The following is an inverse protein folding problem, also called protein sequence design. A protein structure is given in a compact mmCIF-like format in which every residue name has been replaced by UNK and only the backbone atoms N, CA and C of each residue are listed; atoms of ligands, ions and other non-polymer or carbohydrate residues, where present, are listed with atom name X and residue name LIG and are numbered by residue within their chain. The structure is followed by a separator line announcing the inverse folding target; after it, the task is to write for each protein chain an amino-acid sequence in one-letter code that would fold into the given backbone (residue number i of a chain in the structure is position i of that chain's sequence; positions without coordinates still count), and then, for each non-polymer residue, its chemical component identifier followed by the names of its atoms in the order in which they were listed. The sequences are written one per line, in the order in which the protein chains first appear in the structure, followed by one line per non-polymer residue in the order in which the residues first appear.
data_IF_014458020324
#
_entry.id   IF_014458020324
#
_cell.length_a   1.000
_cell.length_b   1.000
_cell.length_c   1.000
_cell.angle_alpha   90.00
_cell.angle_beta   90.00
_cell.angle_gamma   90.00
#
_symmetry.space_group_name_H-M   'P 1'
#
loop_
_entity.id
_entity.type
_entity.pdbx_description
1 polymer ?
#
# COMPACT_ATOMS: atom_id res chain seq x y z
N UNK A 1 -12.28 -16.91 -68.10
CA UNK A 1 -13.43 -16.15 -66.93
C UNK A 1 -12.41 -15.48 -66.00
N UNK A 2 -12.33 -14.22 -65.97
CA UNK A 2 -13.50 -12.80 -65.66
C UNK A 2 -14.05 -13.23 -64.39
N UNK A 3 -13.52 -12.51 -62.79
CA UNK A 3 -14.01 -11.43 -62.41
C UNK A 3 -14.23 -11.97 -61.03
N UNK A 4 -14.72 -11.30 -59.66
CA UNK A 4 -14.52 -9.89 -59.67
C UNK A 4 -14.05 -9.83 -58.22
N UNK A 5 -13.51 -9.15 -57.75
CA UNK A 5 -13.24 -8.90 -56.02
C UNK A 5 -12.77 -7.44 -55.83
N UNK A 6 -14.07 -7.00 -55.50
CA UNK A 6 -13.97 -5.12 -55.38
C UNK A 6 -14.01 -4.46 -53.84
N UNK A 7 -13.32 -3.63 -53.89
CA UNK A 7 -13.44 -2.61 -53.18
C UNK A 7 -13.56 -2.39 -51.25
N UNK A 8 -12.62 -2.21 -50.49
CA UNK A 8 -13.05 -1.77 -49.52
C UNK A 8 -11.47 -1.16 -49.31
N UNK A 9 -11.19 0.55 -50.09
CA UNK A 9 -10.13 1.27 -49.88
C UNK A 9 -10.73 2.16 -48.61
N UNK A 10 -10.23 2.40 -47.31
CA UNK A 10 -10.84 3.44 -46.15
C UNK A 10 -9.43 3.98 -46.24
N UNK A 11 -9.15 4.91 -46.46
CA UNK A 11 -7.68 5.75 -46.25
C UNK A 11 -8.12 7.06 -44.96
N UNK A 12 -7.08 6.75 -43.82
CA UNK A 12 -6.95 7.43 -42.47
C UNK A 12 -8.23 8.97 -42.42
N UNK A 13 -7.63 9.66 -41.28
CA UNK A 13 -6.81 10.22 -40.52
C UNK A 13 -6.64 10.06 -39.43
N UNK A 14 -4.95 10.80 -39.10
CA UNK A 14 -4.65 11.89 -37.81
C UNK A 14 -4.97 11.34 -36.34
N UNK A 15 -2.98 10.37 -36.49
CA UNK A 15 -2.10 11.68 -35.07
C UNK A 15 -3.28 11.96 -34.19
N UNK A 16 -3.51 11.57 -33.09
CA UNK A 16 -4.01 12.54 -31.82
C UNK A 16 -2.34 12.40 -31.38
N UNK A 17 -1.99 13.53 -31.54
CA UNK A 17 -0.73 14.15 -30.74
C UNK A 17 -1.49 14.14 -29.33
N UNK A 18 -1.41 13.53 -28.49
CA UNK A 18 -1.59 13.56 -27.09
C UNK A 18 -0.35 14.31 -26.40
N UNK A 19 -0.27 15.71 -26.59
CA UNK A 19 0.89 16.36 -25.92
C UNK A 19 0.85 15.75 -24.87
N UNK A 20 2.01 15.14 -24.17
CA UNK A 20 2.42 14.94 -22.77
C UNK A 20 2.42 16.36 -22.26
N UNK A 21 1.31 16.70 -21.35
CA UNK A 21 1.45 18.00 -20.44
C UNK A 21 2.71 17.01 -19.79
N UNK A 22 3.42 17.65 -19.38
CA UNK A 22 4.67 17.55 -18.83
C UNK A 22 4.53 18.77 -17.74
N UNK A 23 3.58 18.47 -16.73
CA UNK A 23 3.40 19.43 -15.98
C UNK A 23 3.43 18.36 -14.46
N UNK A 24 3.82 17.14 -14.23
CA UNK A 24 3.46 17.08 -12.84
C UNK A 24 4.63 17.94 -11.93
N UNK A 25 4.37 18.33 -11.00
CA UNK A 25 5.40 19.16 -9.97
C UNK A 25 6.28 17.96 -9.54
N UNK A 26 7.72 17.90 -9.78
CA UNK A 26 8.75 17.15 -9.70
C UNK A 26 7.98 16.99 -8.16
N UNK A 27 7.64 15.63 -7.54
CA UNK A 27 7.48 15.45 -6.31
C UNK A 27 9.10 15.74 -5.29
N UNK A 28 9.59 16.60 -5.14
CA UNK A 28 10.61 16.68 -4.41
C UNK A 28 10.67 15.54 -3.45
N UNK A 29 11.65 14.54 -4.22
CA UNK A 29 12.02 12.74 -3.19
C UNK A 29 12.27 13.70 -2.07
N UNK A 30 11.74 13.16 -0.98
CA UNK A 30 11.66 13.03 0.25
C UNK A 30 13.37 13.12 0.72
N UNK A 31 13.99 14.45 0.87
CA UNK A 31 15.35 14.00 1.64
C UNK A 31 15.75 13.41 2.60
N UNK A 32 15.95 12.22 2.33
CA UNK A 32 16.25 10.87 3.41
C UNK A 32 17.71 11.83 4.13
N UNK A 33 17.24 11.74 5.59
CA UNK A 33 18.57 11.75 6.58
C UNK A 33 19.50 11.00 6.51
N UNK A 34 19.31 9.78 6.14
CA UNK A 34 20.37 8.88 5.63
C UNK A 34 21.38 8.60 4.61
N UNK A 35 20.56 9.67 3.46
CA UNK A 35 21.26 9.24 2.44
C UNK A 35 23.02 8.82 1.88
N UNK A 36 23.59 10.26 2.89
CA UNK A 36 25.19 9.71 2.81
C UNK A 36 25.50 9.38 4.50
N UNK A 37 24.98 9.00 4.70
CA UNK A 37 24.77 8.16 6.12
C UNK A 37 26.03 6.99 6.11
N UNK A 38 26.93 6.33 6.77
CA UNK A 38 27.25 5.28 7.25
C UNK A 38 26.23 4.16 6.87
N UNK A 39 26.65 2.60 6.42
CA UNK A 39 25.65 1.75 6.45
C UNK A 39 24.90 1.23 7.34
N UNK A 40 25.97 1.28 8.54
CA UNK A 40 25.02 0.88 10.10
C UNK A 40 23.70 2.19 10.61
N UNK A 41 24.22 2.82 9.75
CA UNK A 41 22.92 4.08 10.24
C UNK A 41 21.65 3.48 9.22
N UNK A 42 21.92 3.41 8.23
CA UNK A 42 20.37 2.64 7.30
C UNK A 42 20.09 1.30 8.50
N UNK A 43 20.94 0.39 8.79
CA UNK A 43 20.82 -0.49 9.41
C UNK A 43 20.00 -0.03 10.56
N UNK A 44 20.32 0.45 11.59
CA UNK A 44 19.46 1.01 12.58
C UNK A 44 18.11 2.25 12.21
N UNK A 45 18.37 2.58 11.64
CA UNK A 45 17.15 3.12 10.69
C UNK A 45 16.06 2.24 10.40
N UNK A 46 16.57 1.07 9.38
CA UNK A 46 15.60 -0.35 9.38
C UNK A 46 14.97 -1.04 10.68
N UNK A 47 16.21 -1.23 12.12
CA UNK A 47 15.30 -1.54 13.30
C UNK A 47 14.13 -0.15 13.89
N UNK A 48 14.59 0.93 13.88
CA UNK A 48 13.49 1.92 14.01
C UNK A 48 12.30 2.09 13.53
N UNK A 49 12.62 1.53 12.17
CA UNK A 49 11.06 1.53 11.45
C UNK A 49 10.14 -0.02 11.73
N UNK A 50 11.47 -1.35 11.90
CA UNK A 50 10.38 -2.31 12.69
C UNK A 50 9.62 -1.74 13.76
N UNK A 51 10.16 -0.97 14.65
CA UNK A 51 9.86 -0.60 16.00
C UNK A 51 8.48 0.18 15.77
N UNK A 52 8.63 0.89 14.84
CA UNK A 52 7.39 1.83 14.71
C UNK A 52 6.32 1.11 13.97
N UNK A 53 6.37 0.20 13.52
CA UNK A 53 5.53 -0.94 12.75
C UNK A 53 4.94 -1.82 13.48
N UNK A 54 5.88 -2.34 14.64
CA UNK A 54 5.38 -2.91 15.83
C UNK A 54 4.35 -1.83 16.76
N UNK A 55 4.64 -0.73 17.01
CA UNK A 55 4.04 0.09 17.45
C UNK A 55 2.82 0.12 16.90
N UNK A 56 2.59 0.39 15.49
CA UNK A 56 1.20 0.70 15.02
C UNK A 56 0.50 -0.61 14.56
N UNK A 57 1.49 -2.01 14.59
CA UNK A 57 0.46 -3.20 14.83
C UNK A 57 -0.37 -3.30 15.94
N UNK A 58 0.46 -2.78 17.24
CA UNK A 58 -0.14 -2.67 18.65
C UNK A 58 -1.27 -1.40 18.63
N UNK A 59 -1.55 -1.15 18.25
CA UNK A 59 -2.27 0.50 18.39
C UNK A 59 -3.50 -0.09 17.14
N UNK A 60 -3.63 -0.68 15.97
CA UNK A 60 -4.49 -1.15 15.32
C UNK A 60 -5.49 -2.32 16.11
N UNK A 61 -4.67 -3.57 17.05
CA UNK A 61 -5.53 -4.41 17.86
C UNK A 61 -5.98 -3.88 18.38
N UNK A 62 -5.61 -3.08 19.41
CA UNK A 62 -6.19 -2.42 20.81
C UNK A 62 -6.91 -1.64 20.14
N UNK A 63 -6.76 -0.97 19.18
CA UNK A 63 -8.25 -0.24 18.49
C UNK A 63 -9.58 -1.30 18.01
N UNK A 64 -9.13 -1.91 17.28
CA UNK A 64 -10.32 -3.38 17.13
C UNK A 64 -10.88 -3.98 18.56
N UNK A 65 -10.04 -4.33 19.75
CA UNK A 65 -10.44 -4.21 21.18
C UNK A 65 -11.84 -3.26 21.51
N UNK A 66 -11.61 -2.33 21.26
CA UNK A 66 -11.96 -1.52 21.68
C UNK A 66 -13.87 -1.40 21.10
N UNK A 67 -13.48 -0.78 19.52
CA UNK A 67 -14.11 -1.56 18.32
C UNK A 67 -15.10 -2.51 19.16
N UNK A 68 -14.90 -3.85 19.22
CA UNK A 68 -15.71 -5.13 19.89
C UNK A 68 -16.24 -5.01 21.24
N UNK A 69 -15.75 -4.21 21.96
CA UNK A 69 -16.44 -3.41 23.73
C UNK A 69 -17.30 -2.63 23.32
N UNK A 70 -16.96 -1.61 22.58
CA UNK A 70 -18.31 -0.84 22.07
C UNK A 70 -19.84 -0.94 21.87
N UNK A 71 -19.82 -2.55 21.34
CA UNK A 71 -21.41 -3.04 21.26
C UNK A 71 -22.21 -2.95 22.45
N UNK A 72 -23.69 -2.68 22.37
CA UNK A 72 -24.08 -3.47 20.93
C UNK A 72 -23.72 -1.52 20.06
N UNK A 73 -23.36 -0.54 20.46
CA UNK A 73 -23.38 0.69 20.06
C UNK A 73 -21.90 0.81 19.55
N UNK A 74 -21.51 0.01 17.94
CA UNK A 74 -20.15 -0.27 17.56
C UNK A 74 -19.83 1.73 17.39
N UNK A 75 -18.53 1.70 18.21
CA UNK A 75 -17.88 3.53 17.76
C UNK A 75 -17.18 2.89 16.54
N UNK A 76 -17.68 2.79 15.42
CA UNK A 76 -17.41 3.07 14.24
C UNK A 76 -16.30 4.15 13.64
N UNK A 77 -16.45 5.06 14.07
CA UNK A 77 -15.58 6.32 13.71
C UNK A 77 -14.75 6.41 14.67
N UNK A 78 -14.31 6.31 15.89
CA UNK A 78 -13.15 5.54 16.55
C UNK A 78 -12.07 4.98 15.90
N UNK A 79 -12.78 3.69 15.66
CA UNK A 79 -11.73 2.77 15.12
C UNK A 79 -11.49 3.22 13.78
N UNK A 80 -11.90 3.38 12.39
CA UNK A 80 -11.66 3.99 11.41
C UNK A 80 -10.82 5.06 11.54
N UNK A 81 -10.42 6.00 12.58
CA UNK A 81 -9.31 6.79 12.63
C UNK A 81 -8.30 6.65 13.17
N UNK A 82 -8.70 5.51 13.88
CA UNK A 82 -6.99 4.35 14.43
C UNK A 82 -6.45 3.61 13.08
N UNK A 83 -7.54 2.92 12.31
CA UNK A 83 -6.86 2.38 10.87
C UNK A 83 -6.46 3.20 10.22
N UNK A 84 -7.19 4.40 9.86
CA UNK A 84 -6.44 5.53 9.39
C UNK A 84 -5.52 5.93 9.43
N UNK A 85 -4.98 6.43 10.46
CA UNK A 85 -3.93 6.58 11.20
C UNK A 85 -2.12 5.73 11.18
N UNK A 86 -2.61 4.47 11.36
CA UNK A 86 -1.86 3.63 11.57
C UNK A 86 -1.70 3.05 10.19
N UNK A 87 -2.52 2.88 9.01
CA UNK A 87 -2.40 3.03 7.57
C UNK A 87 -1.35 3.67 7.13
N UNK A 88 -1.26 5.42 7.39
CA UNK A 88 -0.82 6.43 7.20
C UNK A 88 0.87 6.26 7.78
N UNK A 89 1.30 5.73 8.94
CA UNK A 89 2.40 5.29 9.37
C UNK A 89 2.93 4.18 8.80
N UNK A 90 2.06 2.73 8.89
CA UNK A 90 2.81 2.07 7.66
C UNK A 90 3.42 2.46 6.40
N UNK A 91 2.47 3.46 5.69
CA UNK A 91 3.11 3.51 4.44
C UNK A 91 3.88 4.33 4.63
N UNK A 92 4.18 5.59 5.25
CA UNK A 92 5.13 6.59 5.95
C UNK A 92 6.71 5.31 5.71
N UNK A 93 6.72 4.29 6.76
CA UNK A 93 7.82 3.58 7.12
C UNK A 93 7.83 3.13 6.21
N UNK A 94 6.73 2.43 4.81
CA UNK A 94 7.07 1.64 3.99
C UNK A 94 7.76 2.33 2.68
N UNK A 95 8.12 3.59 2.27
CA UNK A 95 8.33 4.41 1.76
C UNK A 95 9.68 4.45 1.53
N UNK A 96 9.85 4.53 3.23
CA UNK A 96 11.15 5.05 3.76
C UNK A 96 12.10 3.64 3.60
N UNK A 97 11.61 2.38 3.48
CA UNK A 97 12.24 1.20 3.35
C UNK A 97 12.32 0.97 2.16
N UNK A 98 11.73 1.14 1.16
CA UNK A 98 11.76 0.94 -0.33
C UNK A 98 13.02 1.97 -0.56
N UNK A 99 13.17 3.22 -0.09
CA UNK A 99 14.41 4.31 -0.27
C UNK A 99 15.80 3.44 0.07
N UNK A 100 15.12 3.05 1.35
CA UNK A 100 16.73 2.47 2.00
C UNK A 100 16.75 1.00 1.07
N UNK A 101 16.46 0.14 0.54
CA UNK A 101 16.82 -1.12 0.10
C UNK A 101 17.12 -0.50 -1.38
N UNK A 102 16.85 0.66 -2.26
CA UNK A 102 17.27 1.18 -3.35
C UNK A 102 18.64 1.56 -3.21
N UNK A 103 19.00 2.83 -2.29
CA UNK A 103 19.98 2.83 -1.84
C UNK A 103 21.18 2.07 -1.54
N UNK A 104 20.88 0.60 -1.03
CA UNK A 104 21.88 -0.44 -0.83
C UNK A 104 21.96 -1.24 -1.89
N UNK A 105 21.03 -1.31 -2.90
CA UNK A 105 20.91 -2.29 -4.24
C UNK A 105 21.64 -1.06 -5.43
N UNK A 106 21.88 -0.24 -5.09
CA UNK A 106 21.71 0.61 -6.31
C UNK A 106 23.72 1.51 -5.60
N UNK A 107 23.73 3.03 -5.01
CA UNK A 107 24.46 3.70 -4.72
C UNK A 107 25.81 2.93 -3.90
N UNK A 108 25.23 2.01 -2.97
CA UNK A 108 26.04 1.35 -2.00
C UNK A 108 26.63 0.13 -2.23
N UNK A 109 26.26 -0.46 -3.66
CA UNK A 109 26.77 -1.66 -4.30
C UNK A 109 26.81 -2.70 -3.20
N UNK A 110 25.49 -2.84 -2.17
CA UNK A 110 24.99 -4.10 -0.92
C UNK A 110 24.29 -4.65 -0.85
N UNK A 111 23.76 -5.64 -2.28
CA UNK A 111 22.87 -6.37 -2.94
C UNK A 111 21.94 -7.20 -2.26
N UNK A 112 23.47 -8.16 -1.15
CA UNK A 112 22.47 -9.16 0.00
C UNK A 112 22.06 -8.22 0.93
N UNK A 113 22.18 -7.34 1.18
CA UNK A 113 21.32 -6.41 2.60
C UNK A 113 20.28 -5.74 1.47
N UNK A 114 20.20 -5.53 0.62
CA UNK A 114 19.26 -5.20 -0.20
C UNK A 114 18.20 -5.97 -0.43
N UNK A 115 18.62 -7.22 -0.41
CA UNK A 115 17.55 -8.56 -0.42
C UNK A 115 17.24 -9.05 0.72
N UNK A 116 17.45 -8.75 2.35
CA UNK A 116 17.52 -8.90 3.51
C UNK A 116 16.08 -8.08 3.62
N UNK A 117 16.31 -6.35 3.46
CA UNK A 117 15.77 -5.22 3.59
C UNK A 117 14.28 -5.96 2.76
N UNK A 118 14.40 -6.21 1.53
CA UNK A 118 13.29 -6.76 0.63
C UNK A 118 12.08 -7.91 1.49
N UNK A 119 13.04 -8.83 1.54
CA UNK A 119 12.62 -10.04 2.53
C UNK A 119 11.85 -9.61 3.73
N UNK A 120 12.44 -8.82 4.25
CA UNK A 120 11.59 -8.15 5.55
C UNK A 120 10.26 -7.40 5.06
N UNK A 121 10.51 -6.79 4.01
CA UNK A 121 9.00 -5.65 3.55
C UNK A 121 8.39 -6.92 2.92
N UNK A 122 8.63 -8.39 2.40
CA UNK A 122 7.55 -8.99 2.54
C UNK A 122 6.50 -9.72 3.35
N UNK A 123 7.71 -10.10 4.71
CA UNK A 123 7.29 -10.43 5.26
C UNK A 123 6.08 -9.62 6.49
N UNK A 124 6.82 -8.09 6.65
CA UNK A 124 5.21 -7.45 7.08
C UNK A 124 4.20 -7.09 6.10
N UNK A 125 4.30 -7.49 4.84
CA UNK A 125 3.06 -7.46 3.70
C UNK A 125 2.62 -8.62 4.18
N UNK A 126 2.59 -9.90 4.53
CA UNK A 126 2.07 -11.11 5.05
C UNK A 126 1.50 -10.67 6.43
N UNK A 127 2.41 -10.28 7.11
CA UNK A 127 1.86 -9.72 8.51
C UNK A 127 0.53 -8.91 8.88
N UNK A 128 0.64 -7.62 7.58
CA UNK A 128 -0.38 -7.22 7.39
C UNK A 128 -1.90 -7.54 7.09
N UNK A 129 -1.54 -8.28 6.47
CA UNK A 129 -2.64 -9.28 5.54
C UNK A 129 -3.41 -10.14 6.42
N UNK A 130 -2.84 -10.94 6.92
CA UNK A 130 -3.06 -11.68 7.98
C UNK A 130 -3.61 -11.14 9.57
N UNK A 131 -3.43 -10.06 9.68
CA UNK A 131 -4.24 -9.45 10.91
C UNK A 131 -5.29 -8.60 10.38
N UNK A 132 -5.43 -8.08 9.34
CA UNK A 132 -6.30 -7.87 8.49
C UNK A 132 -7.73 -8.76 8.24
N UNK A 133 -7.12 -10.65 7.82
CA UNK A 133 -8.14 -11.69 7.53
C UNK A 133 -8.49 -11.59 9.54
N UNK A 134 -7.64 -11.96 10.63
CA UNK A 134 -8.38 -12.06 11.83
C UNK A 134 -8.89 -11.07 12.21
N UNK A 135 -8.94 -9.77 12.17
CA UNK A 135 -10.06 -8.69 12.55
C UNK A 135 -11.31 -9.24 11.55
N UNK A 136 -11.04 -9.45 10.12
CA UNK A 136 -12.80 -9.88 9.46
C UNK A 136 -13.53 -10.75 10.05
N UNK A 137 -12.72 -12.08 10.49
CA UNK A 137 -13.29 -12.83 10.80
C UNK A 137 -13.83 -12.62 12.49
N UNK A 138 -12.98 -11.72 13.37
CA UNK A 138 -13.65 -11.30 14.62
C UNK A 138 -15.15 -9.98 14.66
N UNK A 139 -15.26 -9.76 13.49
CA UNK A 139 -16.28 -8.83 13.39
C UNK A 139 -17.67 -9.57 13.32
N UNK A 140 -18.40 -8.53 14.18
CA UNK A 140 -19.62 -9.25 14.33
C UNK A 140 -20.39 -9.53 13.37
N UNK A 141 -20.26 -8.11 12.31
CA UNK A 141 -21.36 -8.22 11.11
C UNK A 141 -21.03 -9.23 10.34
N UNK A 142 -19.81 -10.10 10.73
CA UNK A 142 -19.09 -11.54 9.63
C UNK A 142 -20.05 -12.64 10.49
N UNK A 143 -20.16 -12.51 11.63
CA UNK A 143 -20.29 -14.06 12.29
C UNK A 143 -22.06 -14.02 13.25
N UNK A 144 -22.44 -12.70 12.71
CA UNK A 144 -24.08 -12.50 12.89
C UNK A 144 -25.03 -11.83 11.63
N UNK A 145 -24.24 -11.36 10.03
CA UNK A 145 -25.85 -10.68 10.00
C UNK A 145 -24.82 -11.40 8.01
N UNK A 146 -25.22 -12.04 7.52
CA UNK A 146 -24.91 -11.81 5.96
C UNK A 146 -26.39 -11.49 5.29
N UNK A 147 -25.41 -9.88 5.20
CA UNK A 147 -26.41 -8.98 4.84
C UNK A 147 -25.26 -8.62 3.64
N UNK A 148 -25.81 -9.07 1.66
CA UNK A 148 -25.69 -9.05 0.85
C UNK A 148 -25.15 -7.11 0.30
N UNK A 149 -26.13 -6.63 0.94
CA UNK A 149 -26.23 -5.04 0.92
C UNK A 149 -24.64 -4.66 1.15
N UNK A 150 -24.29 -5.34 2.17
CA UNK A 150 -23.25 -4.19 2.96
C UNK A 150 -21.70 -4.89 2.16
N UNK A 151 -21.81 -5.91 1.78
CA UNK A 151 -20.60 -6.43 1.37
C UNK A 151 -20.57 -5.95 -0.12
N UNK A 152 -21.55 -5.89 -1.02
CA UNK A 152 -21.65 -4.89 -2.17
C UNK A 152 -20.80 -3.57 -1.97
N UNK A 153 -21.25 -2.49 -0.79
CA UNK A 153 -20.77 -1.40 -0.50
C UNK A 153 -18.79 -1.63 -0.26
N UNK A 154 -18.55 -2.87 0.55
CA UNK A 154 -17.25 -2.63 0.21
C UNK A 154 -16.68 -3.09 -0.61
N UNK A 155 -16.71 -4.16 -1.60
CA UNK A 155 -16.64 -4.22 -3.14
C UNK A 155 -16.65 -2.99 -3.59
N UNK A 156 -17.29 -2.23 -3.62
CA UNK A 156 -16.78 -0.97 -4.55
C UNK A 156 -15.80 0.00 -4.24
N UNK A 157 -15.91 -0.01 -3.11
CA UNK A 157 -14.88 1.02 -2.39
C UNK A 157 -13.05 0.71 -1.90
N UNK A 158 -13.37 -1.15 -2.18
CA UNK A 158 -11.98 -2.16 -2.69
C UNK A 158 -11.55 -1.82 -4.09
N UNK A 159 -12.09 -1.30 -5.13
CA UNK A 159 -11.19 -1.24 -6.00
C UNK A 159 -10.11 -0.22 -6.18
N UNK A 160 -8.95 -0.28 -6.30
CA UNK A 160 -7.75 0.45 -6.23
C UNK A 160 -7.91 1.55 -7.42
N UNK A 161 -7.71 2.70 -7.20
CA UNK A 161 -7.00 3.74 -8.06
C UNK A 161 -5.79 3.12 -8.37
N UNK A 162 -5.32 2.60 -9.32
CA UNK A 162 -3.87 2.53 -10.34
C UNK A 162 -3.50 4.01 -9.70
#
# INVERSE_FOLDING_TARGET
MITTGAAAENAVPAVIDVAVASGAPALEEPVWPWKDAPIRTLVQRIHQLQDERAQGFRKLEEGHRQYLRSGPHYDFPSYRNTVHEVTQAFAAASREVLAVEAELAGPRGQPLLAGHVRSLQQLEQTRLATVALLQLMGTPEVTGQEDPVRMQQLKKNSHPLL
#
